data_IF_103935845946
#
_entry.id   IF_103935845946
#
_cell.length_a   1.000
_cell.length_b   1.000
_cell.length_c   1.000
_cell.angle_alpha   90.00
_cell.angle_beta   90.00
_cell.angle_gamma   90.00
#
_symmetry.space_group_name_H-M   'P 1'
#
loop_
_entity.id
_entity.type
_entity.pdbx_description
1 polymer ?
#
# COMPACT_ATOMS: atom_id res chain seq x y z
N UNK A 1 -33.22 -68.10 22.23
CA UNK A 1 -32.41 -67.19 22.48
C UNK A 1 -31.05 -66.82 21.21
N UNK A 2 -31.07 -67.72 19.76
CA UNK A 2 -29.98 -67.15 19.28
C UNK A 2 -31.20 -66.02 18.30
N UNK A 3 -32.62 -66.30 17.87
CA UNK A 3 -33.55 -65.80 17.14
C UNK A 3 -32.96 -64.10 17.64
N UNK A 4 -33.01 -63.62 18.60
CA UNK A 4 -33.23 -62.71 19.44
C UNK A 4 -31.91 -61.86 19.46
N UNK A 5 -30.69 -62.73 19.20
CA UNK A 5 -29.50 -62.03 18.83
C UNK A 5 -29.37 -61.64 17.46
N UNK A 6 -29.84 -62.52 16.07
CA UNK A 6 -30.13 -62.26 15.19
C UNK A 6 -30.93 -60.92 14.99
N UNK A 7 -31.74 -60.62 15.45
CA UNK A 7 -32.37 -59.33 15.46
C UNK A 7 -31.65 -58.41 15.44
N UNK A 8 -31.09 -58.40 16.58
CA UNK A 8 -30.48 -57.36 17.55
C UNK A 8 -29.20 -57.00 16.67
N UNK A 9 -28.39 -57.91 15.89
CA UNK A 9 -27.16 -57.96 14.68
C UNK A 9 -27.73 -56.95 13.33
N UNK A 10 -29.14 -57.52 13.42
CA UNK A 10 -29.41 -57.03 11.85
C UNK A 10 -30.02 -55.34 11.94
N UNK A 11 -30.78 -54.47 13.16
CA UNK A 11 -30.27 -53.35 14.00
C UNK A 11 -29.38 -52.50 14.11
N UNK A 12 -28.51 -53.18 14.60
CA UNK A 12 -27.03 -52.66 14.67
C UNK A 12 -26.88 -52.65 13.32
N UNK A 13 -26.34 -53.30 12.33
CA UNK A 13 -26.18 -53.00 10.87
C UNK A 13 -26.81 -51.93 9.97
N UNK A 14 -28.43 -52.43 10.62
CA UNK A 14 -29.32 -50.86 9.94
C UNK A 14 -28.54 -49.51 10.46
N UNK A 15 -28.55 -49.33 11.71
CA UNK A 15 -27.78 -48.63 12.94
C UNK A 15 -26.99 -47.76 12.07
N UNK A 16 -25.77 -48.45 11.55
CA UNK A 16 -24.48 -48.11 11.15
C UNK A 16 -24.63 -47.74 10.16
N UNK A 17 -25.28 -48.55 9.27
CA UNK A 17 -25.58 -47.88 7.79
C UNK A 17 -26.44 -46.18 7.51
N UNK A 18 -27.49 -46.52 8.55
CA UNK A 18 -27.91 -44.69 8.74
C UNK A 18 -27.31 -43.92 9.00
N UNK A 19 -26.22 -44.50 9.91
CA UNK A 19 -24.97 -43.21 10.62
C UNK A 19 -24.47 -42.38 9.33
N UNK A 20 -23.77 -44.30 8.83
CA UNK A 20 -22.87 -43.70 7.63
C UNK A 20 -23.56 -43.15 6.36
N UNK A 21 -25.14 -43.37 6.36
CA UNK A 21 -25.63 -42.03 5.49
C UNK A 21 -25.85 -40.80 5.46
N UNK A 22 -25.89 -40.52 7.03
CA UNK A 22 -26.34 -39.10 7.75
C UNK A 22 -24.67 -38.49 7.93
N UNK A 23 -23.78 -39.10 7.98
CA UNK A 23 -22.32 -38.99 7.99
C UNK A 23 -22.14 -38.56 6.43
N UNK A 24 -22.17 -38.96 5.42
CA UNK A 24 -21.87 -38.62 4.18
C UNK A 24 -23.23 -38.12 3.76
N UNK A 25 -24.25 -37.25 4.01
CA UNK A 25 -25.34 -36.27 4.28
C UNK A 25 -24.37 -35.14 4.91
N UNK A 26 -23.60 -35.01 5.65
CA UNK A 26 -23.24 -34.05 6.40
C UNK A 26 -21.20 -33.75 5.82
N UNK A 27 -20.92 -34.48 4.89
CA UNK A 27 -19.93 -34.00 3.68
C UNK A 27 -18.64 -35.14 4.53
N UNK A 28 -18.68 -36.04 5.35
CA UNK A 28 -17.40 -36.81 5.73
C UNK A 28 -17.20 -37.71 4.98
N UNK A 29 -17.31 -37.82 3.86
CA UNK A 29 -16.63 -38.61 2.67
C UNK A 29 -15.79 -38.44 1.83
N UNK A 30 -14.55 -38.14 1.84
CA UNK A 30 -13.70 -37.74 0.80
C UNK A 30 -13.62 -36.33 0.19
N UNK A 31 -15.10 -35.69 0.37
CA UNK A 31 -14.73 -34.45 0.21
C UNK A 31 -13.96 -33.39 1.20
N UNK A 32 -14.14 -33.63 2.43
CA UNK A 32 -13.75 -32.86 3.63
C UNK A 32 -12.07 -32.57 3.43
N UNK A 33 -11.25 -33.42 2.61
CA UNK A 33 -9.56 -33.59 2.59
C UNK A 33 -9.69 -32.61 1.35
N UNK A 34 -10.29 -32.22 0.46
CA UNK A 34 -10.03 -31.39 -0.59
C UNK A 34 -10.55 -29.87 -0.30
N UNK A 35 -11.52 -29.78 0.44
CA UNK A 35 -12.85 -28.82 1.69
C UNK A 35 -11.45 -28.36 2.18
N UNK A 36 -10.77 -28.94 3.01
CA UNK A 36 -9.80 -28.62 4.35
C UNK A 36 -8.08 -28.21 3.14
N UNK A 37 -7.69 -28.70 2.32
CA UNK A 37 -7.04 -28.03 1.78
C UNK A 37 -7.14 -26.70 0.76
N UNK A 38 -8.12 -26.65 0.28
CA UNK A 38 -8.93 -25.42 -0.62
C UNK A 38 -9.25 -24.41 0.61
N UNK A 39 -9.71 -24.33 1.76
CA UNK A 39 -9.67 -23.64 3.06
C UNK A 39 -8.55 -23.52 3.44
N UNK A 40 -7.18 -24.36 3.65
CA UNK A 40 -5.86 -23.92 4.21
C UNK A 40 -5.21 -23.38 3.13
N UNK A 41 -5.24 -23.36 1.70
CA UNK A 41 -4.77 -22.79 0.16
C UNK A 41 -5.63 -21.01 0.73
N UNK A 42 -6.65 -21.05 0.99
CA UNK A 42 -7.39 -19.49 1.51
C UNK A 42 -7.13 -18.90 2.31
N UNK A 43 -6.64 -19.82 3.48
CA UNK A 43 -6.54 -19.05 4.48
C UNK A 43 -4.63 -18.52 4.22
N UNK A 44 -4.23 -19.33 3.81
CA UNK A 44 -2.85 -18.69 3.31
C UNK A 44 -2.65 -18.13 2.32
N UNK A 45 -3.47 -17.33 1.53
CA UNK A 45 -3.50 -15.95 0.77
C UNK A 45 -4.04 -15.18 1.15
N UNK A 46 -4.99 -15.36 2.44
CA UNK A 46 -5.55 -13.92 3.42
C UNK A 46 -4.33 -13.51 3.99
N UNK A 47 -3.52 -14.33 4.65
CA UNK A 47 -2.39 -13.93 5.67
C UNK A 47 -1.47 -13.14 4.52
N UNK A 48 -0.79 -13.85 3.08
CA UNK A 48 -0.10 -13.07 2.30
C UNK A 48 -1.08 -12.06 1.87
N UNK A 49 -1.99 -11.86 1.56
CA UNK A 49 -2.69 -10.20 1.78
C UNK A 49 -2.97 -9.63 2.89
N UNK A 50 -2.81 -9.83 3.68
CA UNK A 50 -2.70 -8.91 5.14
C UNK A 50 -1.10 -8.57 5.19
N UNK A 51 -0.38 -9.14 5.33
CA UNK A 51 1.55 -9.07 5.33
C UNK A 51 1.82 -8.12 4.24
N UNK A 52 1.01 -8.37 3.17
CA UNK A 52 1.75 -7.59 1.75
C UNK A 52 0.94 -6.12 1.92
N UNK A 53 -0.19 -6.17 2.29
CA UNK A 53 -0.85 -4.74 2.54
C UNK A 53 -0.82 -4.12 3.56
N UNK A 54 -0.47 -4.66 4.55
CA UNK A 54 0.58 -3.90 5.68
C UNK A 54 1.70 -3.39 5.37
N UNK A 55 2.77 -4.64 4.75
CA UNK A 55 4.34 -3.92 4.36
C UNK A 55 3.95 -2.76 3.68
N UNK A 56 3.31 -2.74 2.67
CA UNK A 56 2.88 -1.46 1.25
C UNK A 56 2.53 -0.62 2.02
N UNK A 57 1.53 -0.31 3.16
CA UNK A 57 1.20 0.67 3.93
C UNK A 57 2.02 1.77 4.08
N UNK A 58 3.33 0.67 5.19
CA UNK A 58 4.07 0.94 5.75
C UNK A 58 5.44 1.95 4.40
N UNK A 59 5.34 1.09 3.47
CA UNK A 59 6.38 1.64 2.29
C UNK A 59 6.00 3.11 1.62
N UNK A 60 4.80 3.09 1.29
CA UNK A 60 4.23 4.62 0.91
C UNK A 60 4.03 5.20 1.35
N UNK A 61 3.95 5.24 3.34
CA UNK A 61 4.20 6.24 4.21
C UNK A 61 5.64 6.71 4.14
N UNK A 62 6.47 6.11 4.07
CA UNK A 62 7.84 6.50 3.76
C UNK A 62 8.40 7.36 2.89
N UNK A 63 7.76 6.68 1.80
CA UNK A 63 7.68 7.59 0.40
C UNK A 63 7.25 8.84 0.02
N UNK A 64 5.81 8.70 0.74
CA UNK A 64 4.88 10.09 1.16
C UNK A 64 6.14 11.21 2.06
N UNK A 65 6.59 10.82 3.04
CA UNK A 65 7.14 11.27 4.42
C UNK A 65 8.49 11.69 3.10
N UNK A 66 9.30 11.13 2.85
CA UNK A 66 10.38 11.65 1.77
C UNK A 66 9.82 13.07 0.43
N UNK A 67 9.04 12.33 -0.10
CA UNK A 67 8.92 13.18 -1.19
C UNK A 67 8.38 14.36 -0.24
N UNK A 68 7.56 14.77 0.44
CA UNK A 68 7.04 16.18 1.34
C UNK A 68 8.46 16.78 1.78
N UNK A 69 9.44 15.56 2.32
CA UNK A 69 10.67 16.50 2.85
C UNK A 69 11.02 17.43 1.88
N UNK A 70 11.12 16.43 0.63
CA UNK A 70 11.99 16.76 -0.81
C UNK A 70 11.44 18.05 -0.86
N UNK A 71 10.16 18.12 -1.12
CA UNK A 71 8.78 19.21 -1.30
C UNK A 71 9.42 20.74 -0.52
N UNK A 72 9.27 20.32 0.73
CA UNK A 72 9.19 21.39 1.44
C UNK A 72 10.55 21.77 1.53
N UNK A 73 12.15 21.60 1.35
CA UNK A 73 12.97 21.61 1.15
C UNK A 73 13.67 22.68 0.13
N UNK A 74 13.40 21.44 -1.33
CA UNK A 74 13.39 22.16 -2.30
C UNK A 74 12.46 23.54 -2.82
N UNK A 75 11.51 23.80 -2.13
CA UNK A 75 10.44 24.91 -2.04
C UNK A 75 11.29 26.23 -1.18
N UNK A 76 11.99 25.88 0.01
CA UNK A 76 13.19 26.86 0.10
C UNK A 76 14.24 26.74 -0.96
N UNK A 77 14.30 25.97 -1.22
CA UNK A 77 15.53 26.20 -1.94
C UNK A 77 15.60 27.25 -3.54
N UNK A 78 14.07 26.72 -4.27
CA UNK A 78 13.37 27.70 -4.89
C UNK A 78 13.92 29.09 -4.67
N UNK A 79 13.28 29.45 -3.72
CA UNK A 79 13.28 31.42 -3.09
C UNK A 79 14.74 31.68 -2.62
N UNK A 80 15.20 31.07 -2.14
CA UNK A 80 16.76 31.46 -2.34
C UNK A 80 17.46 31.60 -3.31
N UNK A 81 17.35 30.64 -4.36
CA UNK A 81 17.93 30.36 -5.64
C UNK A 81 16.75 31.95 -6.70
N UNK A 82 15.71 32.18 -6.52
CA UNK A 82 15.25 33.12 -6.91
C UNK A 82 15.51 34.49 -6.76
N UNK A 83 15.53 34.77 -4.96
CA UNK A 83 16.20 35.78 -4.68
C UNK A 83 17.82 36.17 -4.85
N UNK A 84 19.02 35.38 -5.46
CA UNK A 84 19.96 35.46 -5.97
C UNK A 84 19.72 35.53 -7.27
N UNK A 85 19.23 34.98 -8.24
CA UNK A 85 18.66 35.90 -9.56
C UNK A 85 18.49 37.29 -9.58
N UNK A 86 17.49 37.55 -8.76
CA UNK A 86 17.22 38.75 -8.53
C UNK A 86 17.85 39.61 -8.24
N UNK A 87 19.05 39.48 -7.31
CA UNK A 87 20.12 40.37 -6.65
C UNK A 87 21.65 40.28 -7.62
N UNK A 88 21.23 39.30 -8.60
CA UNK A 88 22.34 39.54 -10.03
C UNK A 88 21.77 40.18 -11.03
N UNK A 89 20.85 39.91 -11.24
CA UNK A 89 19.75 41.14 -12.33
C UNK A 89 20.04 42.34 -11.77
N UNK A 90 19.82 42.70 -10.59
CA UNK A 90 19.80 44.30 -9.99
C UNK A 90 21.42 44.66 -10.24
N UNK A 91 22.55 43.93 -9.28
CA UNK A 91 24.34 44.07 -9.92
C UNK A 91 24.00 44.19 -11.45
N UNK A 92 23.39 43.85 -12.34
CA UNK A 92 23.63 43.44 -13.50
C UNK A 92 23.23 45.08 -14.51
N UNK A 93 22.08 45.19 -13.56
CA UNK A 93 21.30 46.52 -13.93
C UNK A 93 21.67 47.82 -13.40
N UNK A 94 22.18 47.74 -12.13
CA UNK A 94 22.52 49.25 -11.65
C UNK A 94 24.08 49.11 -11.79
N UNK A 95 24.96 48.22 -11.84
CA UNK A 95 26.44 48.82 -12.00
C UNK A 95 26.99 49.13 -13.41
N UNK A 96 26.97 50.06 -13.78
CA UNK A 96 27.22 50.77 -15.30
C UNK A 96 28.45 51.15 -14.65
N UNK A 97 29.30 51.14 -13.59
CA UNK A 97 30.60 51.87 -13.60
C UNK A 97 32.12 51.57 -13.97
N UNK A 98 32.80 52.05 -14.68
CA UNK A 98 33.78 52.30 -15.09
C UNK A 98 35.06 51.16 -15.38
N UNK A 99 35.02 51.23 -16.64
CA UNK A 99 35.92 50.13 -17.30
C UNK A 99 35.44 49.00 -17.29
N UNK A 100 34.74 48.66 -18.05
CA UNK A 100 33.91 47.13 -18.98
C UNK A 100 32.75 46.09 -18.62
N UNK A 101 32.14 45.97 -19.79
CA UNK A 101 30.77 45.74 -19.18
C UNK A 101 30.65 44.60 -18.93
N UNK A 102 31.51 43.23 -18.92
CA UNK A 102 31.90 42.17 -19.07
C UNK A 102 31.16 41.23 -17.36
N UNK A 103 31.41 41.98 -16.69
CA UNK A 103 30.65 41.38 -15.06
C UNK A 103 29.09 41.76 -15.02
N UNK A 104 28.90 43.43 -15.40
CA UNK A 104 27.46 43.17 -15.75
C UNK A 104 26.72 42.33 -16.67
N UNK A 105 27.29 41.69 -18.03
CA UNK A 105 26.75 41.27 -18.86
C UNK A 105 26.51 39.69 -18.32
N UNK A 106 27.39 39.27 -17.61
CA UNK A 106 27.83 37.53 -17.29
C UNK A 106 26.65 37.74 -15.92
N UNK A 107 26.30 38.88 -15.03
CA UNK A 107 25.32 38.76 -14.27
C UNK A 107 24.28 38.90 -14.09
N UNK A 108 23.59 39.62 -15.67
CA UNK A 108 22.53 39.31 -16.31
C UNK A 108 22.35 38.11 -17.15
N UNK A 109 23.21 37.57 -17.13
CA UNK A 109 23.20 36.17 -18.24
C UNK A 109 22.91 35.17 -17.12
N UNK A 110 23.59 35.32 -16.16
CA UNK A 110 23.04 34.12 -14.51
C UNK A 110 22.28 34.24 -14.35
N UNK A 111 21.65 35.33 -13.95
CA UNK A 111 20.24 36.08 -13.61
C UNK A 111 19.13 35.32 -14.08
N UNK A 112 19.05 35.37 -15.45
CA UNK A 112 17.81 34.73 -16.79
C UNK A 112 18.36 32.99 -16.42
N UNK A 113 19.57 32.82 -16.39
CA UNK A 113 19.52 31.12 -16.66
C UNK A 113 18.82 30.67 -15.01
N UNK A 114 19.54 31.55 -14.13
CA UNK A 114 18.87 31.06 -12.30
C UNK A 114 17.50 30.93 -12.00
N UNK A 115 17.00 32.04 -12.79
CA UNK A 115 15.57 32.29 -12.92
C UNK A 115 14.71 31.15 -13.57
N UNK A 116 15.47 30.76 -14.67
CA UNK A 116 14.22 29.66 -15.33
C UNK A 116 14.71 27.95 -14.75
N UNK A 117 15.82 28.09 -14.02
CA UNK A 117 16.40 26.86 -13.15
C UNK A 117 15.59 26.84 -12.06
N UNK A 118 15.33 27.99 -11.52
CA UNK A 118 14.35 28.27 -10.45
C UNK A 118 12.73 27.66 -10.63
N UNK A 119 12.40 28.00 -12.00
CA UNK A 119 11.22 28.11 -12.09
C UNK A 119 10.81 26.67 -12.43
N UNK A 120 11.66 26.12 -13.53
CA UNK A 120 11.48 24.80 -13.71
C UNK A 120 11.81 23.79 -12.33
N UNK A 121 12.46 23.48 -11.72
CA UNK A 121 12.21 23.13 -10.31
C UNK A 121 11.26 23.56 -9.06
N UNK A 122 10.51 25.00 -9.51
CA UNK A 122 9.07 25.30 -8.68
C UNK A 122 8.10 24.07 -9.90
N UNK A 123 8.26 23.93 -10.57
CA UNK A 123 7.17 23.08 -11.72
C UNK A 123 7.33 21.78 -11.03
N UNK A 124 8.57 20.98 -11.23
CA UNK A 124 8.88 19.37 -10.50
C UNK A 124 8.30 19.65 -9.26
N UNK A 125 8.88 20.14 -8.11
CA UNK A 125 8.07 20.23 -7.38
C UNK A 125 6.62 19.96 -7.23
N UNK A 126 6.12 20.79 -7.83
CA UNK A 126 4.42 20.92 -7.42
C UNK A 126 3.91 19.47 -8.51
N UNK A 127 4.44 18.76 -9.80
CA UNK A 127 4.43 17.90 -10.13
C UNK A 127 4.34 16.55 -9.34
N UNK A 128 5.83 16.55 -8.31
CA UNK A 128 6.01 15.49 -7.32
C UNK A 128 4.83 16.05 -6.33
N UNK A 129 4.46 16.84 -5.96
CA UNK A 129 3.69 17.15 -4.99
C UNK A 129 1.98 16.07 -5.17
N UNK A 130 1.62 16.55 -6.35
CA UNK A 130 0.27 16.22 -6.91
C UNK A 130 0.19 14.82 -8.17
N UNK A 131 1.56 14.57 -8.38
CA UNK A 131 1.42 12.75 -9.30
C UNK A 131 1.69 12.19 -8.29
N UNK A 132 2.52 12.63 -7.28
CA UNK A 132 3.63 11.30 -6.98
C UNK A 132 2.41 11.34 -5.17
N UNK A 133 2.88 12.22 -4.38
CA UNK A 133 2.51 12.26 -2.58
C UNK A 133 1.06 12.18 -2.70
N UNK A 134 0.18 13.24 -3.08
CA UNK A 134 -1.50 13.00 -3.26
C UNK A 134 -1.43 12.18 -3.24
N UNK A 135 -1.50 11.33 -4.33
CA UNK A 135 -2.25 9.74 -4.77
C UNK A 135 -1.91 8.53 -3.58
N UNK A 136 -0.34 8.69 -3.43
CA UNK A 136 0.02 7.70 -2.75
C UNK A 136 -0.47 7.99 -0.84
N UNK A 137 -0.88 9.26 -0.34
CA UNK A 137 -1.27 9.89 0.69
C UNK A 137 -2.93 8.94 0.63
N UNK A 138 -3.04 9.46 -0.49
CA UNK A 138 -4.78 8.94 -0.25
C UNK A 138 -5.09 7.10 -0.40
N UNK A 139 -3.98 6.61 -1.19
CA UNK A 139 -3.58 5.55 -0.90
C UNK A 139 -3.65 4.73 0.53
N UNK A 140 -2.42 5.59 1.35
CA UNK A 140 -2.35 5.44 2.38
C UNK A 140 -3.31 5.17 3.57
N UNK A 141 -4.67 6.41 3.12
CA UNK A 141 -5.51 6.70 4.39
C UNK A 141 -6.72 5.88 3.22
N UNK A 142 -6.93 4.86 2.09
CA UNK A 142 -7.91 4.73 1.73
C UNK A 142 -8.39 2.99 1.97
N UNK A 143 -10.04 3.32 1.67
CA UNK A 143 -10.87 1.77 1.68
C UNK A 143 -9.85 0.72 1.68
N UNK A 144 -9.32 0.67 0.41
CA UNK A 144 -8.76 -0.95 -0.31
C UNK A 144 -7.47 -1.47 0.74
N UNK A 145 -6.81 -0.54 0.87
CA UNK A 145 -6.00 -1.14 1.80
C UNK A 145 -6.25 -1.68 3.50
N UNK A 146 -7.77 -1.08 4.00
CA UNK A 146 -8.13 -1.11 5.10
C UNK A 146 -9.08 -2.14 5.07
N UNK A 147 -10.30 -2.60 3.65
CA UNK A 147 -10.53 -3.24 3.74
C UNK A 147 -10.29 -4.50 3.38
N UNK A 148 -8.99 -4.85 2.63
CA UNK A 148 -8.05 -6.16 2.64
C UNK A 148 -7.55 -6.74 3.78
N UNK A 149 -7.22 -5.63 4.80
CA UNK A 149 -7.17 -5.98 6.47
C UNK A 149 -8.19 -6.41 7.30
N UNK A 150 -8.97 -5.71 7.44
CA UNK A 150 -10.16 -6.27 7.82
C UNK A 150 -10.83 -7.48 7.23
N UNK A 151 -10.84 -7.92 6.03
CA UNK A 151 -11.46 -9.29 5.45
C UNK A 151 -10.22 -9.97 6.25
N UNK A 152 -9.05 -10.23 5.86
CA UNK A 152 -8.20 -11.02 6.40
C UNK A 152 -8.38 -11.21 7.93
N UNK A 153 -8.43 -10.05 9.02
CA UNK A 153 -8.49 -9.94 10.14
C UNK A 153 -9.93 -10.92 10.75
N UNK A 154 -10.95 -10.93 10.27
CA UNK A 154 -12.66 -11.00 10.36
C UNK A 154 -12.17 -12.69 9.97
N UNK A 155 -11.95 -13.37 8.47
CA UNK A 155 -11.75 -14.66 8.79
C UNK A 155 -10.79 -15.41 9.59
N UNK A 156 -9.75 -14.66 10.11
CA UNK A 156 -8.99 -15.27 11.40
C UNK A 156 -9.79 -15.29 12.34
N UNK A 157 -10.28 -14.86 13.19
CA UNK A 157 -11.57 -14.74 14.02
C UNK A 157 -12.29 -15.53 13.87
N UNK A 158 -13.25 -15.82 12.61
CA UNK A 158 -14.03 -17.02 12.37
C UNK A 158 -13.64 -17.98 12.53
N UNK A 159 -11.89 -18.55 11.83
CA UNK A 159 -11.56 -19.63 11.90
C UNK A 159 -10.81 -19.96 13.34
N UNK A 160 -10.36 -19.02 14.37
CA UNK A 160 -10.55 -19.51 15.76
C UNK A 160 -11.81 -20.05 16.45
N UNK A 161 -12.73 -19.12 16.16
CA UNK A 161 -13.70 -19.49 17.02
C UNK A 161 -14.33 -20.97 16.54
N UNK A 162 -14.06 -21.26 14.85
CA UNK A 162 -14.40 -22.99 14.82
C UNK A 162 -13.91 -23.66 15.06
N UNK A 163 -12.53 -23.57 15.18
CA UNK A 163 -11.24 -24.34 15.97
C UNK A 163 -11.77 -24.44 17.19
N UNK A 164 -12.21 -23.67 18.04
CA UNK A 164 -12.58 -23.83 19.73
C UNK A 164 -13.97 -24.39 19.67
N UNK A 165 -14.77 -24.84 19.10
CA UNK A 165 -15.91 -25.79 19.40
C UNK A 165 -15.44 -27.18 18.82
#
# INVERSE_FOLDING_TARGET
>A
MEAIRKQASKLREQVAKQQQAVLKQFGYSSENVITDEAELQQHQKLEKLYISTRAAKHFQRDIVRGVEGYIVTGSKQVEIGTKLSEDSRKYGTENTCTSGSTLSKAAMSFSRARAQMEKERGNLLKALGTQVAEPLRAMVMGAPLEDARHLAQRYDRMRQEAEAQ
#
